data_IF_049229671146
#
_entry.id   IF_049229671146
#
_cell.length_a   1.000
_cell.length_b   1.000
_cell.length_c   1.000
_cell.angle_alpha   90.00
_cell.angle_beta   90.00
_cell.angle_gamma   90.00
#
_symmetry.space_group_name_H-M   'P 1'
#
loop_
_entity.id
_entity.type
_entity.pdbx_description
1 polymer ?
#
# COMPACT_ATOMS: atom_id res chain seq x y z
N UNK A 1 10.25 0.37 -9.39
CA UNK A 1 11.61 -0.02 -9.67
C UNK A 1 12.18 -0.24 -8.07
N UNK A 2 12.06 0.33 -6.85
CA UNK A 2 13.09 -0.25 -5.75
C UNK A 2 12.17 -1.54 -5.23
N UNK A 3 10.88 -1.08 -5.36
CA UNK A 3 10.73 -3.01 -4.78
C UNK A 3 10.95 -4.25 -5.03
N UNK A 4 11.06 -4.23 -6.58
CA UNK A 4 11.13 -5.53 -7.46
C UNK A 4 12.64 -5.87 -7.89
N UNK A 5 13.49 -4.78 -7.62
CA UNK A 5 15.03 -4.77 -7.76
C UNK A 5 15.80 -5.77 -6.78
N UNK A 6 15.01 -5.39 -5.58
CA UNK A 6 15.23 -6.30 -4.28
C UNK A 6 15.39 -7.75 -4.32
N UNK A 7 14.03 -8.18 -5.64
CA UNK A 7 14.23 -9.84 -5.14
C UNK A 7 13.80 -10.10 -4.17
N UNK A 8 12.88 -9.41 -3.23
CA UNK A 8 12.59 -10.09 -1.74
C UNK A 8 11.45 -11.54 -2.04
N UNK A 9 11.12 -11.38 -2.68
CA UNK A 9 9.70 -12.36 -3.01
C UNK A 9 10.41 -13.62 -3.77
N UNK A 10 11.60 -13.88 -4.37
CA UNK A 10 12.59 -14.83 -5.14
C UNK A 10 13.42 -15.00 -4.02
N UNK A 11 14.53 -13.95 -2.89
CA UNK A 11 15.84 -14.35 -2.26
C UNK A 11 14.99 -15.33 -1.01
N UNK A 12 13.73 -14.74 -0.75
CA UNK A 12 13.16 -15.30 0.59
C UNK A 12 12.28 -16.55 0.22
N UNK A 13 12.12 -16.73 -0.88
CA UNK A 13 11.69 -17.70 -1.89
C UNK A 13 12.75 -18.68 -1.40
N UNK A 14 14.05 -18.67 -2.51
CA UNK A 14 15.13 -19.61 -2.32
C UNK A 14 15.12 -19.95 -1.03
N UNK A 15 15.25 -19.13 -0.14
CA UNK A 15 15.82 -19.31 2.04
C UNK A 15 14.83 -20.48 2.06
N UNK A 16 13.05 -20.69 1.56
CA UNK A 16 12.35 -21.63 1.99
C UNK A 16 12.35 -22.68 1.52
N UNK A 17 12.55 -22.98 -0.06
CA UNK A 17 13.01 -24.05 -0.14
C UNK A 17 14.48 -24.72 0.24
N UNK A 18 15.46 -23.77 0.74
CA UNK A 18 16.75 -24.85 1.21
C UNK A 18 16.32 -25.03 2.28
N UNK A 19 15.78 -24.36 3.17
CA UNK A 19 15.49 -25.04 4.43
C UNK A 19 13.96 -26.24 4.73
N UNK A 20 13.13 -25.79 3.85
CA UNK A 20 11.79 -27.08 4.31
C UNK A 20 11.98 -27.63 3.12
N UNK A 21 12.91 -27.97 2.22
CA UNK A 21 13.03 -28.94 1.07
C UNK A 21 12.03 -28.84 -0.07
N UNK A 22 11.22 -27.96 -0.42
CA UNK A 22 9.87 -27.45 -0.76
C UNK A 22 9.97 -28.85 -2.00
N UNK A 23 8.75 -29.15 -2.39
CA UNK A 23 8.76 -29.68 -3.29
C UNK A 23 7.93 -29.28 -4.76
N UNK A 24 7.91 -29.91 -5.89
CA UNK A 24 7.27 -28.98 -6.87
C UNK A 24 5.50 -29.66 -7.12
N UNK A 25 5.54 -28.12 -6.97
CA UNK A 25 4.12 -28.18 -6.77
C UNK A 25 2.78 -27.72 -7.78
N UNK A 26 2.23 -28.36 -8.17
CA UNK A 26 1.41 -28.03 -9.79
C UNK A 26 2.13 -27.81 -10.86
N UNK A 27 3.17 -28.42 -10.68
CA UNK A 27 4.35 -28.46 -11.68
C UNK A 27 5.00 -26.80 -11.65
N UNK A 28 5.02 -26.40 -10.62
CA UNK A 28 5.68 -25.06 -10.84
C UNK A 28 7.29 -25.60 -9.99
N UNK A 29 8.02 -24.54 -10.27
CA UNK A 29 9.49 -24.78 -9.79
C UNK A 29 9.62 -24.81 -8.27
N UNK A 30 10.35 -25.76 -7.27
CA UNK A 30 10.31 -25.16 -6.08
C UNK A 30 10.75 -23.94 -5.89
N UNK A 31 11.00 -23.22 -6.82
CA UNK A 31 12.05 -21.56 -6.43
C UNK A 31 9.84 -20.80 -6.57
N UNK A 32 9.41 -21.08 -7.33
CA UNK A 32 7.78 -20.33 -7.33
C UNK A 32 6.92 -20.63 -6.56
N UNK A 33 6.76 -22.26 -5.91
CA UNK A 33 6.56 -22.75 -4.54
C UNK A 33 7.18 -21.45 -3.60
N UNK A 34 8.02 -21.40 -3.49
CA UNK A 34 8.63 -20.67 -2.30
C UNK A 34 8.41 -19.35 -2.21
N UNK A 35 8.49 -18.68 -3.63
CA UNK A 35 7.71 -17.06 -3.96
C UNK A 35 6.71 -17.06 -3.06
N UNK A 36 5.45 -17.90 -4.44
CA UNK A 36 4.24 -17.71 -3.46
C UNK A 36 3.88 -17.88 -2.55
N UNK A 37 4.78 -18.95 -1.67
CA UNK A 37 4.79 -19.24 -0.39
C UNK A 37 4.95 -17.71 0.44
N UNK A 38 5.82 -16.66 0.43
CA UNK A 38 6.45 -15.47 0.68
C UNK A 38 5.00 -14.75 0.26
N UNK A 39 4.86 -14.40 -0.39
CA UNK A 39 3.41 -13.58 -1.06
C UNK A 39 2.16 -14.25 -0.56
N UNK A 40 1.88 -15.11 -0.17
CA UNK A 40 0.44 -15.63 1.02
C UNK A 40 0.89 -15.50 2.20
N UNK A 41 2.60 -15.15 3.03
CA UNK A 41 2.69 -14.76 4.36
C UNK A 41 2.16 -13.55 4.25
N UNK A 42 2.94 -12.38 2.95
CA UNK A 42 2.77 -11.34 2.71
C UNK A 42 1.20 -11.26 3.00
N UNK A 43 0.46 -11.57 2.14
CA UNK A 43 -1.07 -11.43 1.89
C UNK A 43 -2.20 -11.36 3.59
N UNK A 44 -1.97 -12.62 4.78
CA UNK A 44 -2.15 -12.94 4.80
C UNK A 44 -1.23 -12.21 6.46
N UNK A 45 -0.74 -11.03 6.30
CA UNK A 45 -0.29 -10.37 7.22
C UNK A 45 -1.20 -8.57 6.90
N UNK A 46 -1.41 -8.40 5.43
CA UNK A 46 -1.55 -7.08 4.88
C UNK A 46 -3.42 -7.06 4.95
N UNK A 47 -3.84 -8.49 4.93
CA UNK A 47 -5.62 -8.78 4.68
C UNK A 47 -6.19 -8.25 6.08
N UNK A 48 -5.93 -8.98 6.99
CA UNK A 48 -6.31 -8.46 8.23
C UNK A 48 -6.62 -6.61 8.10
N UNK A 49 -5.71 -5.75 7.72
CA UNK A 49 -5.57 -4.50 8.22
C UNK A 49 -6.60 -3.71 7.17
N UNK A 50 -6.60 -4.76 6.00
CA UNK A 50 -7.72 -3.83 5.19
C UNK A 50 -9.25 -4.35 5.22
N UNK A 51 -9.17 -6.01 6.15
CA UNK A 51 -10.73 -5.96 6.37
C UNK A 51 -10.98 -4.98 7.70
N UNK A 52 -9.95 -4.99 8.74
CA UNK A 52 -9.97 -4.03 9.91
C UNK A 52 -10.67 -2.85 9.37
N UNK A 53 -10.08 -1.83 8.65
CA UNK A 53 -10.09 -0.90 7.71
C UNK A 53 -11.71 -0.42 7.30
N UNK A 54 -12.05 -1.66 6.57
CA UNK A 54 -13.18 -1.53 5.79
C UNK A 54 -14.60 -2.06 6.78
N UNK A 55 -14.16 -2.57 7.84
CA UNK A 55 -15.22 -2.90 9.31
C UNK A 55 -15.80 -1.68 10.21
N UNK A 56 -14.15 -1.10 10.54
CA UNK A 56 -14.10 0.51 11.67
C UNK A 56 -14.50 1.72 10.85
N UNK A 57 -14.81 1.44 9.04
CA UNK A 57 -15.02 2.74 8.65
C UNK A 57 -16.41 3.27 9.00
N UNK A 58 -17.00 4.44 9.10
CA UNK A 58 -18.16 5.01 9.79
C UNK A 58 -18.05 5.87 8.19
N UNK A 59 -19.71 5.52 8.01
CA UNK A 59 -20.23 5.84 6.78
C UNK A 59 -20.17 7.07 5.86
N UNK A 60 -19.83 8.24 6.96
CA UNK A 60 -19.09 9.47 6.44
C UNK A 60 -17.47 9.42 6.33
N UNK A 61 -17.04 8.29 6.30
CA UNK A 61 -15.70 8.15 5.92
C UNK A 61 -15.24 7.39 5.39
N UNK A 62 -16.02 6.30 4.09
CA UNK A 62 -16.03 6.12 3.68
C UNK A 62 -15.46 6.22 1.71
N UNK A 63 -15.88 7.72 1.75
CA UNK A 63 -15.14 8.09 0.66
C UNK A 63 -13.59 8.24 0.66
N UNK A 64 -13.03 8.18 1.90
CA UNK A 64 -11.56 8.02 2.23
C UNK A 64 -11.19 7.21 2.65
N UNK A 65 -11.53 5.99 3.12
CA UNK A 65 -11.13 4.73 2.97
C UNK A 65 -11.31 3.79 1.99
N UNK A 66 -12.47 3.86 1.14
CA UNK A 66 -12.89 2.96 0.15
C UNK A 66 -11.82 3.25 -1.46
N UNK A 67 -10.74 4.31 -1.47
CA UNK A 67 -9.82 4.44 -2.54
C UNK A 67 -9.02 3.50 -1.82
N UNK A 68 -8.54 4.07 -0.96
CA UNK A 68 -7.33 3.26 -0.02
C UNK A 68 -6.76 1.96 0.02
N UNK A 69 -8.86 1.38 0.26
CA UNK A 69 -8.64 -0.13 0.36
C UNK A 69 -8.41 -0.51 -1.00
N UNK A 70 -9.24 0.14 -2.25
CA UNK A 70 -9.27 -0.29 -3.52
C UNK A 70 -8.22 -0.69 -4.35
N UNK A 71 -7.08 0.82 -4.00
CA UNK A 71 -5.86 0.44 -5.05
C UNK A 71 -5.02 -0.37 -4.00
N UNK A 72 -5.27 -0.26 -2.91
CA UNK A 72 -4.30 -1.72 -2.20
C UNK A 72 -4.61 -3.15 -2.44
N UNK A 73 -5.72 -2.92 -3.05
CA UNK A 73 -6.33 -4.56 -3.31
C UNK A 73 -6.17 -4.83 -4.48
N UNK A 74 -6.23 -3.66 -5.33
CA UNK A 74 -5.57 -4.22 -7.01
C UNK A 74 -3.48 -3.80 -6.76
N UNK A 75 -2.96 -3.06 -5.99
CA UNK A 75 -1.75 -3.55 -6.13
C UNK A 75 -1.25 -5.08 -5.66
N UNK A 76 -2.13 -5.09 -4.48
CA UNK A 76 -2.11 -6.80 -3.82
C UNK A 76 -2.44 -7.70 -5.01
N UNK A 77 -3.21 -7.69 -6.17
CA UNK A 77 -3.87 -8.29 -6.89
C UNK A 77 -3.18 -8.49 -8.14
N UNK A 78 -2.27 -7.64 -8.27
CA UNK A 78 -0.73 -7.55 -9.39
C UNK A 78 0.30 -8.53 -8.95
N UNK A 79 0.60 -7.90 -7.57
CA UNK A 79 1.66 -8.54 -7.27
C UNK A 79 1.80 -9.70 -7.04
N UNK A 80 0.58 -10.38 -6.69
CA UNK A 80 0.54 -11.67 -5.47
C UNK A 80 -0.28 -12.87 -7.11
N UNK A 81 -1.32 -12.08 -7.33
CA UNK A 81 -1.75 -13.10 -8.36
C UNK A 81 -1.55 -13.22 -10.00
N UNK A 82 -0.99 -12.31 -10.40
CA UNK A 82 -0.76 -12.31 -11.92
C UNK A 82 0.67 -12.55 -11.66
N UNK A 83 1.45 -12.32 -10.82
CA UNK A 83 2.81 -12.90 -10.53
C UNK A 83 2.84 -14.65 -10.47
N UNK A 84 1.71 -14.90 -9.66
CA UNK A 84 1.28 -16.46 -9.57
C UNK A 84 1.04 -17.04 -10.52
N UNK A 85 0.21 -16.22 -11.53
CA UNK A 85 -0.60 -17.04 -12.94
C UNK A 85 0.67 -16.70 -14.13
N UNK A 86 1.34 -15.71 -13.75
CA UNK A 86 2.40 -15.68 -15.11
C UNK A 86 3.62 -16.93 -14.81
N UNK A 87 3.98 -17.24 -13.21
CA UNK A 87 4.89 -18.38 -13.15
C UNK A 87 4.64 -19.43 -13.36
N UNK A 88 3.05 -19.67 -13.56
CA UNK A 88 2.85 -20.74 -14.06
C UNK A 88 2.23 -21.33 -15.07
N UNK A 89 2.30 -19.74 -15.88
CA UNK A 89 1.76 -19.89 -17.73
C UNK A 89 3.49 -19.67 -18.64
N UNK A 90 4.61 -19.38 -17.63
CA UNK A 90 5.99 -18.52 -18.68
C UNK A 90 7.12 -19.34 -17.95
N UNK A 91 7.30 -20.47 -18.50
CA UNK A 91 9.04 -21.53 -18.09
C UNK A 91 10.21 -20.55 -18.31
N UNK A 92 9.41 -19.51 -19.10
CA UNK A 92 11.15 -19.06 -19.32
C UNK A 92 10.90 -17.47 -19.92
N UNK A 93 11.49 -16.47 -18.76
CA UNK A 93 11.73 -14.95 -19.11
C UNK A 93 12.48 -14.72 -20.83
N UNK A 94 10.76 -14.02 -21.50
CA UNK A 94 11.42 -14.05 -22.93
C UNK A 94 11.55 -12.34 -23.05
N UNK A 95 12.51 -11.27 -23.36
CA UNK A 95 12.70 -10.30 -23.21
C UNK A 95 11.33 -9.58 -24.30
N UNK A 96 10.12 -8.85 -23.68
CA UNK A 96 9.00 -8.70 -24.31
C UNK A 96 7.60 -9.54 -23.82
N UNK A 97 7.42 -9.89 -22.32
CA UNK A 97 6.74 -10.34 -22.20
C UNK A 97 5.97 -9.78 -21.61
N UNK A 98 4.73 -9.51 -21.89
CA UNK A 98 3.46 -8.79 -21.90
C UNK A 98 2.97 -9.01 -20.26
N UNK A 99 3.21 -10.62 -20.15
CA UNK A 99 2.64 -10.63 -18.77
C UNK A 99 3.45 -10.01 -17.89
N UNK A 100 4.57 -9.66 -17.63
CA UNK A 100 5.01 -8.71 -16.41
C UNK A 100 5.40 -7.50 -16.36
N UNK A 101 4.99 -7.28 -17.56
CA UNK A 101 4.47 -5.67 -18.08
C UNK A 101 3.08 -5.27 -17.23
N UNK A 102 2.46 -6.61 -17.15
CA UNK A 102 0.90 -6.07 -16.63
C UNK A 102 0.39 -6.18 -15.40
N UNK A 103 2.15 -6.51 -15.03
CA UNK A 103 1.93 -7.04 -13.73
C UNK A 103 2.63 -5.70 -12.72
N UNK A 104 3.89 -5.27 -13.35
CA UNK A 104 4.40 -4.02 -12.80
C UNK A 104 4.04 -3.27 -13.04
N UNK A 105 3.76 -3.16 -14.25
CA UNK A 105 2.87 -1.76 -14.93
C UNK A 105 1.37 -1.12 -13.74
N UNK A 106 0.73 -2.65 -13.69
CA UNK A 106 -0.36 -2.61 -12.78
C UNK A 106 0.08 -2.04 -11.23
N UNK A 107 0.65 -2.61 -10.73
CA UNK A 107 1.09 -2.31 -9.59
C UNK A 107 1.90 -0.52 -9.14
N UNK A 108 2.63 -0.56 -10.10
CA UNK A 108 3.37 0.60 -9.90
C UNK A 108 1.68 2.05 -10.46
N UNK A 109 0.95 1.19 -11.26
CA UNK A 109 -0.18 2.62 -11.84
C UNK A 109 -1.20 2.52 -10.11
N UNK A 110 -1.26 1.37 -9.78
CA UNK A 110 -2.64 1.53 -8.64
C UNK A 110 -1.67 1.82 -7.28
N UNK A 111 -0.34 2.19 -7.33
CA UNK A 111 1.01 2.68 -6.25
C UNK A 111 0.48 4.48 -6.37
N UNK A 112 0.70 4.86 -7.77
CA UNK A 112 0.98 6.17 -7.99
C UNK A 112 -0.39 6.53 -7.81
N UNK A 113 -1.65 6.09 -8.11
CA UNK A 113 -3.17 6.00 -7.76
C UNK A 113 -3.17 6.40 -6.19
N UNK A 114 -3.17 5.75 -5.35
CA UNK A 114 -2.88 5.81 -3.85
C UNK A 114 -2.16 6.88 -3.64
N UNK A 115 -0.97 7.03 -3.77
CA UNK A 115 -0.17 8.06 -3.64
C UNK A 115 -0.96 9.60 -3.63
N UNK A 116 -1.30 9.56 -5.26
CA UNK A 116 -1.97 10.95 -5.24
C UNK A 116 -3.44 10.86 -4.94
N UNK A 117 -3.78 10.09 -4.47
CA UNK A 117 -5.07 10.22 -3.39
C UNK A 117 -4.80 10.68 -2.16
N UNK A 118 -4.37 9.57 -1.80
CA UNK A 118 -3.57 10.42 0.10
C UNK A 118 -2.64 11.58 -0.45
N UNK A 119 -2.04 12.10 -1.20
CA UNK A 119 -1.36 13.39 -1.45
C UNK A 119 -3.09 14.96 -1.59
N UNK A 120 -3.72 14.66 -2.50
CA UNK A 120 -4.84 14.93 -2.59
C UNK A 120 -5.64 15.41 -1.01
N UNK A 121 -5.74 14.41 -0.52
CA UNK A 121 -6.90 14.12 1.10
C UNK A 121 -5.69 14.99 1.73
N UNK A 122 -4.38 15.50 1.80
CA UNK A 122 -3.12 15.89 2.86
C UNK A 122 -3.57 17.44 2.66
N UNK A 123 -3.62 17.47 0.82
CA UNK A 123 -3.86 19.32 0.25
C UNK A 123 -4.91 19.28 1.08
N UNK A 124 -6.14 18.79 0.93
CA UNK A 124 -7.77 19.26 1.51
C UNK A 124 -7.53 19.63 3.02
N UNK A 125 -6.64 19.14 3.76
CA UNK A 125 -6.52 18.87 5.13
C UNK A 125 -6.40 20.81 5.64
N UNK A 126 -5.46 21.28 4.68
CA UNK A 126 -4.39 22.47 4.95
C UNK A 126 -5.39 23.83 4.80
N UNK A 127 -7.10 23.62 4.58
CA UNK A 127 -7.82 24.56 4.53
C UNK A 127 -8.54 25.01 6.02
N UNK A 128 -8.56 23.78 6.55
CA UNK A 128 -9.06 23.67 7.98
C UNK A 128 -8.47 25.12 9.36
N UNK A 129 -8.70 25.87 9.29
CA UNK A 129 -7.85 27.16 10.11
C UNK A 129 -8.12 26.18 11.64
N UNK A 130 -7.01 26.16 12.04
CA UNK A 130 -6.71 25.31 13.76
C UNK A 130 -7.62 26.15 14.88
N UNK A 131 -8.37 26.16 15.90
CA UNK A 131 -9.49 26.33 16.19
C UNK A 131 -8.79 27.40 16.88
N UNK A 132 -7.79 27.37 17.35
CA UNK A 132 -7.02 28.10 18.88
C UNK A 132 -6.24 29.41 17.98
N UNK A 133 -5.83 29.37 16.84
CA UNK A 133 -5.62 30.37 15.92
C UNK A 133 -6.50 31.62 15.38
N UNK A 134 -7.78 31.27 15.80
CA UNK A 134 -8.76 32.38 15.88
C UNK A 134 -9.18 32.86 17.11
N UNK A 135 -8.70 32.54 18.17
CA UNK A 135 -9.00 32.46 19.86
C UNK A 135 -8.01 33.00 20.33
N UNK A 136 -7.04 33.95 19.53
CA UNK A 136 -6.08 35.21 19.98
C UNK A 136 -7.09 36.44 20.72
N UNK A 137 -7.08 36.09 22.19
CA UNK A 137 -7.97 37.80 22.43
C UNK A 137 -7.10 38.78 21.87
N UNK A 138 -7.50 39.64 21.40
CA UNK A 138 -7.44 40.88 21.38
C UNK A 138 -7.38 41.40 22.77
N UNK A 139 -5.84 41.65 22.78
CA UNK A 139 -4.87 42.64 24.37
C UNK A 139 -5.56 43.79 24.48
N UNK A 140 -7.02 43.96 25.21
CA UNK A 140 -7.27 45.22 25.25
C UNK A 140 -6.73 46.02 25.89
N UNK A 141 -6.47 47.02 25.14
CA UNK A 141 -5.44 48.15 25.97
C UNK A 141 -6.06 48.25 27.26
N UNK A 142 -5.08 48.21 28.15
CA UNK A 142 -5.04 48.15 30.11
C UNK A 142 -5.26 49.97 29.89
N UNK A 143 -7.02 49.95 30.73
CA UNK A 143 -7.13 51.09 31.22
C UNK A 143 -6.84 51.26 32.53
N UNK A 144 -5.38 51.62 32.49
CA UNK A 144 -4.95 51.67 33.86
C UNK A 144 -3.97 53.04 33.81
N UNK A 145 -4.33 54.11 33.60
CA UNK A 145 -3.27 55.24 33.62
C UNK A 145 -4.25 56.18 33.94
N UNK A 146 -5.24 56.19 35.10
CA UNK A 146 -5.79 57.66 36.11
C UNK A 146 -5.32 57.18 37.20
N UNK A 147 -4.46 57.76 37.62
CA UNK A 147 -4.08 58.35 39.35
C UNK A 147 -2.54 58.64 39.23
N UNK A 148 -1.74 59.92 39.33
CA UNK A 148 -1.22 60.40 40.14
C UNK A 148 -0.78 61.65 39.59
N UNK A 149 -1.27 63.16 39.97
CA UNK A 149 -0.58 64.17 40.17
C UNK A 149 -1.29 65.28 38.98
#
# INVERSE_FOLDING_TARGET
>A
FATDSLEIHERYGAVLVEQFNLPVFFGMRPQDTGELLVMAIAAAVTLPFVVVALKVAHRAERPWVLPVVVNSALIMFCGVVLDAVHSMITDVYAAGDPFGLIEDGGEMLFASLLVAFLFRVWLGHRHEPVPWAAASPQRAPDASASHHQ
#
